data_IF_935440107074
#
_entry.id   IF_935440107074
#
_cell.length_a   1.000
_cell.length_b   1.000
_cell.length_c   1.000
_cell.angle_alpha   90.00
_cell.angle_beta   90.00
_cell.angle_gamma   90.00
#
_symmetry.space_group_name_H-M   'P 1'
#
loop_
_entity.id
_entity.type
_entity.pdbx_description
1 polymer ?
#
# COMPACT_ATOMS: atom_id res chain seq x y z
N UNK A 1 -12.92 -21.94 17.77
CA UNK A 1 -13.98 -20.86 18.53
C UNK A 1 -13.59 -20.04 17.61
N UNK A 2 -14.79 -19.13 16.65
CA UNK A 2 -14.81 -18.07 15.65
C UNK A 2 -13.67 -17.18 16.33
N UNK A 3 -12.72 -16.46 15.08
CA UNK A 3 -11.74 -15.27 15.59
C UNK A 3 -12.86 -14.23 15.81
N UNK A 4 -12.20 -13.19 16.47
CA UNK A 4 -12.79 -11.83 16.41
C UNK A 4 -12.98 -11.05 15.20
N UNK A 5 -14.44 -11.56 14.71
CA UNK A 5 -14.42 -11.12 13.38
C UNK A 5 -14.56 -8.91 13.75
N UNK A 6 -13.47 -8.32 13.05
CA UNK A 6 -13.31 -6.40 12.60
C UNK A 6 -14.17 -6.13 12.35
N UNK A 7 -15.08 -5.57 13.37
CA UNK A 7 -16.80 -4.89 13.36
C UNK A 7 -16.20 -3.49 12.42
N UNK A 8 -15.47 -2.83 12.77
CA UNK A 8 -15.04 -1.14 12.18
C UNK A 8 -13.53 -1.08 11.95
N UNK A 9 -12.73 -0.51 11.23
CA UNK A 9 -11.55 -0.06 10.76
C UNK A 9 -11.26 1.64 11.69
N UNK A 10 -12.44 1.90 12.11
CA UNK A 10 -12.09 3.34 12.46
C UNK A 10 -11.57 4.30 11.74
N UNK A 11 -11.31 4.18 10.78
CA UNK A 11 -10.76 5.14 9.62
C UNK A 11 -12.10 5.61 8.80
N UNK A 12 -12.35 6.77 8.33
CA UNK A 12 -13.35 7.18 7.80
C UNK A 12 -13.10 6.76 5.99
N UNK A 13 -13.92 6.43 5.66
CA UNK A 13 -14.14 5.83 4.13
C UNK A 13 -12.97 4.40 3.63
N UNK A 14 -12.38 3.94 4.37
CA UNK A 14 -12.19 2.41 4.91
C UNK A 14 -13.31 1.39 5.04
N UNK A 15 -13.39 -0.03 4.47
CA UNK A 15 -14.22 -0.78 4.49
C UNK A 15 -13.62 -1.62 5.23
N UNK A 16 -13.63 -2.38 6.57
CA UNK A 16 -13.48 -3.71 6.62
C UNK A 16 -13.22 -4.87 5.68
N UNK A 17 -12.03 -5.80 5.38
CA UNK A 17 -12.28 -6.61 4.56
C UNK A 17 -12.55 -7.66 4.96
N UNK A 18 -13.49 -8.66 4.68
CA UNK A 18 -14.10 -9.77 5.47
C UNK A 18 -13.13 -10.94 5.29
N UNK A 19 -12.40 -10.92 4.28
CA UNK A 19 -11.29 -12.07 3.87
C UNK A 19 -9.61 -11.69 3.55
N UNK A 20 -9.21 -11.48 4.11
CA UNK A 20 -7.78 -11.32 4.23
C UNK A 20 -6.82 -11.80 3.57
N UNK A 21 -7.07 -13.36 4.15
CA UNK A 21 -6.40 -14.65 4.13
C UNK A 21 -7.37 -15.79 4.76
N UNK A 22 -7.55 -17.25 4.19
CA UNK A 22 -8.04 -18.17 5.06
C UNK A 22 -7.62 -18.83 6.02
N UNK A 23 -6.70 -17.96 6.80
CA UNK A 23 -6.14 -17.84 8.23
C UNK A 23 -6.41 -17.12 9.44
N UNK A 24 -7.20 -17.53 10.47
CA UNK A 24 -8.01 -16.98 11.66
C UNK A 24 -7.56 -15.68 11.75
N UNK A 25 -5.83 -15.16 11.69
CA UNK A 25 -5.13 -14.59 12.38
C UNK A 25 -4.46 -13.46 12.08
N UNK A 26 -5.84 -12.80 11.56
CA UNK A 26 -5.27 -11.63 11.19
C UNK A 26 -4.48 -10.24 11.92
N UNK A 27 -4.95 -10.15 13.29
CA UNK A 27 -3.55 -9.41 14.24
C UNK A 27 -2.07 -10.24 14.24
N UNK A 28 -2.58 -11.66 14.02
CA UNK A 28 -0.79 -11.64 14.13
C UNK A 28 -0.32 -11.45 12.95
N UNK A 29 -1.16 -11.16 11.75
CA UNK A 29 -0.43 -10.71 10.67
C UNK A 29 -0.23 -8.72 11.24
N UNK A 30 -0.94 -8.34 11.17
CA UNK A 30 -0.68 -6.65 11.68
C UNK A 30 0.74 -6.88 12.58
N UNK A 31 0.99 -7.78 13.57
CA UNK A 31 2.04 -7.78 14.89
C UNK A 31 2.93 -7.83 14.21
N UNK A 32 3.42 -8.87 12.97
CA UNK A 32 4.44 -9.44 12.14
C UNK A 32 4.73 -8.18 11.58
N UNK A 33 3.79 -7.35 10.36
CA UNK A 33 3.99 -6.92 9.27
C UNK A 33 4.60 -5.32 10.09
N UNK A 34 3.43 -4.76 11.25
CA UNK A 34 4.23 -3.46 11.76
C UNK A 34 3.56 -2.88 11.13
N UNK A 35 2.81 -2.62 9.81
CA UNK A 35 2.73 -1.74 9.05
C UNK A 35 0.80 -1.40 8.94
N UNK A 36 0.52 -1.39 10.38
CA UNK A 36 -0.77 -0.62 10.48
C UNK A 36 -1.93 -1.76 10.52
N UNK A 37 -3.25 -1.46 10.00
CA UNK A 37 -4.30 -1.86 9.82
C UNK A 37 -4.20 -3.04 8.71
N UNK A 38 -4.65 -4.45 8.54
CA UNK A 38 -4.47 -5.39 6.99
C UNK A 38 -5.44 -4.04 5.58
N UNK A 39 -6.52 -3.35 6.15
CA UNK A 39 -6.94 -2.90 5.22
C UNK A 39 -6.03 -1.57 4.22
N UNK A 40 -5.27 -0.89 5.81
CA UNK A 40 -4.26 0.18 4.70
C UNK A 40 -3.01 -0.65 3.74
N UNK A 41 -2.40 -1.72 4.35
CA UNK A 41 -1.98 -2.50 3.43
C UNK A 41 -2.53 -3.07 2.41
N UNK A 42 -3.73 -3.15 2.20
CA UNK A 42 -4.14 -3.71 1.44
C UNK A 42 -4.17 -3.09 -0.20
N UNK A 43 -4.91 -1.55 0.21
CA UNK A 43 -4.78 -0.04 -0.78
C UNK A 43 -3.50 0.17 -0.95
N UNK A 44 -2.39 -0.12 -0.59
CA UNK A 44 -1.14 0.84 -0.51
C UNK A 44 -0.37 -0.49 -1.52
N UNK A 45 -0.75 -1.54 -1.40
CA UNK A 45 -0.35 -2.41 -2.09
C UNK A 45 -0.82 -2.27 -3.93
N UNK A 46 -2.15 -1.86 -3.72
CA UNK A 46 -2.87 -2.05 -4.94
C UNK A 46 -2.30 -0.29 -5.45
N UNK A 47 -2.05 0.31 -4.51
CA UNK A 47 -1.52 1.85 -5.65
C UNK A 47 -0.47 1.82 -5.53
N UNK A 48 0.46 0.91 -5.26
CA UNK A 48 1.97 0.34 -5.54
C UNK A 48 1.35 -0.54 -6.74
N UNK A 49 1.16 -1.27 -7.13
CA UNK A 49 0.66 -2.07 -8.41
C UNK A 49 0.01 -1.18 -9.36
N UNK A 50 -0.99 -0.26 -8.77
CA UNK A 50 -0.68 0.87 -10.11
C UNK A 50 0.54 1.58 -10.65
N UNK A 51 1.54 2.02 -9.83
CA UNK A 51 2.69 2.50 -9.68
C UNK A 51 3.43 1.84 -10.68
N UNK A 52 3.46 0.32 -10.44
CA UNK A 52 4.59 -0.35 -10.81
C UNK A 52 4.00 -0.41 -12.54
N UNK A 53 2.74 -0.56 -12.75
CA UNK A 53 2.21 -0.74 -14.16
C UNK A 53 2.74 0.90 -14.84
N UNK A 54 2.33 1.93 -14.28
CA UNK A 54 2.58 3.80 -14.50
C UNK A 54 4.24 3.29 -14.68
N UNK A 55 5.50 3.18 -13.72
CA UNK A 55 6.65 3.30 -14.08
C UNK A 55 7.17 2.57 -15.52
N UNK A 56 6.52 1.13 -15.73
CA UNK A 56 6.77 0.87 -16.96
C UNK A 56 6.60 1.74 -18.14
N UNK A 57 5.83 2.51 -18.24
CA UNK A 57 5.34 3.77 -19.42
C UNK A 57 6.18 5.04 -19.25
N UNK A 58 6.71 5.09 -17.94
CA UNK A 58 7.55 6.39 -17.20
C UNK A 58 9.43 5.76 -17.26
N UNK A 59 9.23 4.66 -17.35
CA UNK A 59 10.85 4.46 -17.69
C UNK A 59 11.82 5.31 -16.63
N UNK A 60 11.25 5.67 -15.09
CA UNK A 60 11.95 6.69 -14.40
C UNK A 60 13.79 6.51 -14.30
N UNK A 61 13.99 4.82 -15.17
CA UNK A 61 15.48 4.74 -14.54
C UNK A 61 16.32 4.67 -16.14
N UNK A 62 15.41 5.86 -17.03
CA UNK A 62 16.22 6.35 -17.91
C UNK A 62 16.94 7.73 -17.52
N UNK A 63 18.04 7.66 -18.08
CA UNK A 63 19.21 9.43 -18.06
C UNK A 63 17.92 10.68 -17.74
N UNK A 64 18.22 11.62 -16.98
CA UNK A 64 17.26 12.61 -16.77
C UNK A 64 17.36 13.21 -18.57
N UNK A 65 16.20 13.09 -18.86
CA UNK A 65 15.82 14.11 -20.16
C UNK A 65 16.05 14.47 -20.44
N UNK A 66 16.21 15.76 -19.61
CA UNK A 66 17.05 17.35 -19.80
C UNK A 66 17.96 17.61 -18.03
N UNK A 67 19.33 18.00 -19.20
CA UNK A 67 20.21 18.47 -17.69
C UNK A 67 19.49 19.98 -17.05
N UNK A 68 19.77 20.14 -15.75
CA UNK A 68 18.36 21.45 -15.32
C UNK A 68 19.66 22.92 -16.05
N UNK A 69 18.87 24.01 -16.20
CA UNK A 69 19.39 24.98 -16.51
C UNK A 69 20.87 25.56 -15.19
N UNK A 70 21.82 26.02 -15.56
CA UNK A 70 22.76 26.18 -14.52
C UNK A 70 22.90 27.12 -13.56
N UNK A 71 21.74 27.86 -13.56
CA UNK A 71 21.30 28.69 -12.20
C UNK A 71 19.72 28.39 -11.69
N UNK A 72 19.14 27.48 -11.97
CA UNK A 72 18.04 26.41 -11.43
C UNK A 72 17.73 26.44 -10.10
N UNK A 73 19.14 25.56 -9.42
CA UNK A 73 19.30 25.00 -7.92
C UNK A 73 20.38 25.64 -7.46
N UNK A 74 20.64 26.95 -7.50
CA UNK A 74 21.59 27.78 -6.82
C UNK A 74 20.77 28.19 -6.03
#
# INVERSE_FOLDING_TARGET
>A
MVGVLKKTTGLMGLAVCEMPHEEPEGKKLEDHLQLGQVEEVILQVESELSLARKMVWWNPWEPLAEEPAASQWK
#
